data_IF_638544770911
#
_entry.id   IF_638544770911
#
_cell.length_a   1.000
_cell.length_b   1.000
_cell.length_c   1.000
_cell.angle_alpha   90.00
_cell.angle_beta   90.00
_cell.angle_gamma   90.00
#
_symmetry.space_group_name_H-M   'P 1'
#
loop_
_entity.id
_entity.type
_entity.pdbx_description
1 polymer ?
#
# COMPACT_ATOMS: atom_id res chain seq x y z
N UNK A 1 -31.51 11.30 32.54
CA UNK A 1 -31.01 12.18 31.60
C UNK A 1 -30.04 11.24 30.41
N UNK A 2 -30.88 11.02 29.49
CA UNK A 2 -30.01 10.19 28.28
C UNK A 2 -28.49 10.83 27.83
N UNK A 3 -27.45 10.36 28.27
CA UNK A 3 -26.61 10.44 27.77
C UNK A 3 -26.29 10.59 26.48
N UNK A 4 -26.31 11.50 25.54
CA UNK A 4 -26.20 11.54 24.40
C UNK A 4 -24.81 11.29 23.82
N UNK A 5 -24.71 10.25 23.12
CA UNK A 5 -23.10 9.66 22.98
C UNK A 5 -22.82 10.09 21.56
N UNK A 6 -21.86 10.91 21.94
CA UNK A 6 -21.93 11.86 20.66
C UNK A 6 -21.31 11.23 19.37
N UNK A 7 -21.19 11.26 18.25
CA UNK A 7 -21.26 10.22 16.87
C UNK A 7 -19.91 10.68 16.92
N UNK A 8 -19.13 11.35 17.31
CA UNK A 8 -17.72 11.64 17.52
C UNK A 8 -17.16 10.57 18.50
N UNK A 9 -17.53 10.13 19.37
CA UNK A 9 -17.29 8.92 19.96
C UNK A 9 -16.92 7.27 19.65
N UNK A 10 -17.98 7.50 18.07
CA UNK A 10 -17.78 6.12 17.72
C UNK A 10 -17.01 6.38 16.12
N UNK A 11 -16.81 7.51 15.66
CA UNK A 11 -15.69 7.76 14.58
C UNK A 11 -14.33 7.29 14.54
N UNK A 12 -14.07 7.82 16.30
CA UNK A 12 -12.04 7.66 16.71
C UNK A 12 -12.11 5.97 16.63
N UNK A 13 -13.08 5.15 16.96
CA UNK A 13 -12.83 3.47 16.90
C UNK A 13 -13.08 2.83 15.57
N UNK A 14 -12.77 3.56 14.67
CA UNK A 14 -12.66 3.29 13.07
C UNK A 14 -11.83 3.50 12.46
N UNK A 15 -10.92 4.28 12.77
CA UNK A 15 -10.11 5.33 12.16
C UNK A 15 -7.97 4.35 12.76
N UNK A 16 -8.06 3.33 13.24
CA UNK A 16 -6.83 2.28 13.42
C UNK A 16 -6.44 2.36 12.02
N UNK A 17 -5.85 3.54 11.25
CA UNK A 17 -4.74 2.94 10.13
C UNK A 17 -4.07 2.02 11.07
N UNK A 18 -4.61 0.55 10.42
CA UNK A 18 -3.68 -0.51 11.46
C UNK A 18 -2.59 -0.58 9.74
N UNK A 19 -1.43 0.03 10.62
CA UNK A 19 -0.37 -0.07 9.53
C UNK A 19 -0.61 -1.44 9.67
N UNK A 20 -0.65 -2.57 8.43
CA UNK A 20 -0.82 -3.50 8.15
C UNK A 20 0.90 -4.30 8.32
N UNK A 21 0.90 -4.21 9.68
CA UNK A 21 2.38 -4.61 10.03
C UNK A 21 2.08 -6.36 9.71
N UNK A 22 3.35 -7.05 8.87
CA UNK A 22 3.08 -8.28 8.71
C UNK A 22 4.71 -8.80 8.85
N UNK A 23 4.52 -10.45 8.88
CA UNK A 23 5.69 -10.94 8.79
C UNK A 23 6.44 -11.41 7.43
N UNK A 24 7.30 -10.47 7.09
CA UNK A 24 7.95 -10.68 5.67
C UNK A 24 8.48 -12.26 5.21
N UNK A 25 7.57 -13.18 4.30
CA UNK A 25 8.20 -14.77 4.10
C UNK A 25 9.68 -14.87 3.85
N UNK A 26 10.29 -13.68 3.42
CA UNK A 26 11.53 -13.93 2.64
C UNK A 26 12.60 -13.62 4.14
N UNK A 27 11.88 -12.71 4.82
CA UNK A 27 13.11 -12.04 5.70
C UNK A 27 12.76 -12.93 7.33
N UNK A 28 11.82 -13.10 7.51
CA UNK A 28 11.23 -13.62 9.40
C UNK A 28 11.04 -12.33 9.39
N UNK A 29 11.19 -11.19 9.32
CA UNK A 29 11.07 -9.51 10.27
C UNK A 29 9.84 -9.09 9.82
N UNK A 30 8.85 -8.36 10.78
CA UNK A 30 7.78 -7.61 10.99
C UNK A 30 8.05 -6.17 9.99
N UNK A 31 7.30 -6.62 9.05
CA UNK A 31 7.44 -5.23 7.92
C UNK A 31 5.90 -4.81 7.49
N UNK A 32 5.82 -3.38 7.42
CA UNK A 32 4.42 -2.92 6.77
C UNK A 32 4.23 -3.39 5.08
N UNK A 33 3.15 -3.59 5.08
CA UNK A 33 2.55 -3.69 3.60
C UNK A 33 2.59 -2.10 3.02
N UNK A 34 3.24 -1.97 2.06
CA UNK A 34 3.04 -0.36 0.96
C UNK A 34 2.12 -1.05 -0.21
N UNK A 35 1.66 0.47 -0.60
CA UNK A 35 0.89 -0.03 -2.28
C UNK A 35 1.81 0.46 -2.74
N UNK A 36 2.61 0.47 -4.07
CA UNK A 36 3.29 0.92 -5.04
C UNK A 36 2.76 1.23 -6.28
N UNK A 37 2.67 1.88 -6.97
CA UNK A 37 2.56 2.37 -8.30
C UNK A 37 3.47 2.18 -9.18
N UNK A 38 3.55 1.31 -10.09
CA UNK A 38 4.60 0.64 -11.50
C UNK A 38 4.37 1.17 -12.71
N UNK A 39 5.52 2.09 -13.06
CA UNK A 39 4.68 2.46 -14.46
C UNK A 39 5.92 1.79 -15.57
N UNK A 40 5.36 1.47 -16.38
CA UNK A 40 6.76 0.61 -16.79
C UNK A 40 6.31 1.38 -19.08
N UNK A 41 7.16 1.35 -19.11
CA UNK A 41 6.98 1.56 -21.15
C UNK A 41 7.57 0.24 -21.55
N UNK A 42 6.33 0.05 -22.40
CA UNK A 42 6.20 -1.05 -23.03
C UNK A 42 6.49 -0.93 -24.81
N UNK A 43 7.06 -1.65 -25.70
CA UNK A 43 6.99 -1.33 -26.87
C UNK A 43 5.97 -2.29 -27.30
N UNK A 44 4.91 -1.87 -28.05
CA UNK A 44 3.53 -2.70 -28.65
C UNK A 44 4.94 -3.43 -29.90
N UNK A 45 4.37 -4.92 -30.54
CA UNK A 45 4.24 -5.29 -31.32
C UNK A 45 4.66 -4.23 -32.81
N UNK A 46 3.26 -3.28 -32.88
CA UNK A 46 2.99 -2.35 -34.14
C UNK A 46 4.09 -0.86 -33.84
N UNK A 47 5.81 -1.54 -32.88
CA UNK A 47 6.49 0.02 -32.67
C UNK A 47 5.93 1.11 -32.25
N UNK A 48 4.61 0.75 -31.58
CA UNK A 48 4.39 2.63 -30.30
C UNK A 48 4.65 1.99 -29.41
N UNK A 49 5.22 3.19 -28.24
CA UNK A 49 5.71 3.36 -27.22
C UNK A 49 3.70 3.51 -26.21
N UNK A 50 3.92 2.74 -25.46
CA UNK A 50 2.78 2.51 -24.54
C UNK A 50 3.08 2.22 -22.80
N UNK A 51 2.22 3.53 -21.65
CA UNK A 51 2.47 3.12 -20.59
C UNK A 51 1.53 2.11 -20.07
N UNK A 52 2.19 1.23 -18.94
CA UNK A 52 1.26 0.73 -18.39
C UNK A 52 1.72 0.71 -17.19
N UNK A 53 0.40 0.96 -16.33
CA UNK A 53 0.17 1.38 -14.99
C UNK A 53 -0.22 0.20 -14.21
N UNK A 54 0.69 -0.21 -13.18
CA UNK A 54 0.50 -1.32 -12.38
C UNK A 54 0.42 -0.81 -10.54
N UNK A 55 -0.83 -1.26 -9.97
CA UNK A 55 -0.65 -0.94 -8.36
C UNK A 55 -0.90 -2.33 -8.12
N UNK A 56 0.61 -2.92 -7.25
CA UNK A 56 0.83 -3.43 -6.68
C UNK A 56 1.04 -3.56 -4.76
N UNK A 57 1.01 -4.04 -4.63
CA UNK A 57 1.13 -4.14 -2.70
C UNK A 57 2.77 -5.03 -2.48
N UNK A 58 3.42 -4.46 -1.97
CA UNK A 58 4.87 -5.23 -1.46
C UNK A 58 4.87 -4.94 -0.38
N UNK A 59 6.13 -5.68 0.17
CA UNK A 59 6.69 -5.91 1.36
C UNK A 59 8.17 -4.44 1.55
N UNK A 60 7.96 -3.51 2.47
CA UNK A 60 8.71 -2.28 2.89
C UNK A 60 10.23 -2.71 3.27
N UNK A 61 10.47 -4.13 4.01
CA UNK A 61 11.76 -4.77 3.67
C UNK A 61 12.38 -4.85 2.93
N UNK A 62 11.73 -5.27 1.95
CA UNK A 62 12.49 -6.23 0.80
C UNK A 62 12.37 -4.98 -0.41
N UNK A 63 11.33 -4.07 -0.36
CA UNK A 63 11.07 -3.19 -1.54
C UNK A 63 12.36 -2.78 -1.64
N UNK A 64 13.42 -2.17 -3.15
CA UNK A 64 14.38 -1.32 -3.55
C UNK A 64 14.10 -0.71 -4.31
N UNK A 65 13.37 0.95 -3.70
CA UNK A 65 13.24 1.91 -4.63
C UNK A 65 13.84 1.90 -5.64
N UNK A 66 13.82 2.57 -7.16
CA UNK A 66 14.63 2.91 -7.97
C UNK A 66 15.47 4.31 -7.09
N UNK A 67 16.68 3.93 -6.45
CA UNK A 67 17.09 5.48 -6.55
C UNK A 67 17.82 5.31 -7.68
N UNK A 68 17.43 6.67 -8.57
CA UNK A 68 17.44 7.71 -9.56
C UNK A 68 19.00 8.11 -9.54
#
# INVERSE_FOLDING_TARGET
>A
MAKQQSFMDKAGKGAKKSELIVTCPDTGKETKIINVRYVETVKTEKGTWKFLDRNMRVYESTYKPYLG
#
